data_IF_951860687931
#
_entry.id   IF_951860687931
#
_cell.length_a   1.000
_cell.length_b   1.000
_cell.length_c   1.000
_cell.angle_alpha   90.00
_cell.angle_beta   90.00
_cell.angle_gamma   90.00
#
_symmetry.space_group_name_H-M   'P 1'
#
loop_
_entity.id
_entity.type
_entity.pdbx_description
1 polymer ?
#
# COMPACT_ATOMS: atom_id res chain seq x y z
N UNK A 1 14.42 4.59 6.52
CA UNK A 1 13.47 4.56 6.69
C UNK A 1 12.67 4.57 7.54
N UNK A 2 11.76 4.99 8.53
CA UNK A 2 10.95 4.36 9.59
C UNK A 2 9.59 3.49 9.44
N UNK A 3 8.62 3.99 8.42
CA UNK A 3 7.93 2.97 8.22
C UNK A 3 8.21 1.49 8.13
N UNK A 4 9.08 1.58 7.25
CA UNK A 4 9.74 0.11 6.98
C UNK A 4 10.78 -0.19 7.79
N UNK A 5 10.92 -0.08 9.11
CA UNK A 5 11.72 -0.05 9.62
C UNK A 5 11.24 -1.34 10.75
N UNK A 6 12.18 -1.80 11.53
CA UNK A 6 12.29 -2.50 12.24
C UNK A 6 11.86 -2.04 13.91
N UNK A 7 10.59 -2.28 14.36
CA UNK A 7 10.47 -1.99 15.98
C UNK A 7 11.32 -2.90 16.82
N UNK A 8 12.08 -2.44 17.94
CA UNK A 8 13.45 -2.25 18.58
C UNK A 8 12.44 -1.83 20.40
N UNK A 9 12.95 -2.73 21.44
CA UNK A 9 12.13 -1.91 22.38
C UNK A 9 11.78 -0.56 23.07
N UNK A 10 12.85 0.40 22.42
CA UNK A 10 12.90 1.84 22.74
C UNK A 10 12.80 2.76 21.49
N UNK A 11 13.19 1.90 20.30
CA UNK A 11 13.41 2.35 19.14
C UNK A 11 12.63 1.95 17.44
N UNK A 12 12.76 2.51 16.71
CA UNK A 12 12.25 1.81 15.48
C UNK A 12 13.79 2.17 14.32
N UNK A 13 14.38 0.93 14.51
CA UNK A 13 15.55 0.62 13.43
C UNK A 13 15.41 0.90 12.20
N UNK A 14 16.01 2.30 11.87
CA UNK A 14 15.58 2.59 10.40
C UNK A 14 15.90 1.39 9.02
N UNK A 15 15.10 1.21 8.36
CA UNK A 15 15.36 0.47 7.08
C UNK A 15 16.03 1.42 6.25
N UNK A 16 17.22 0.76 5.52
CA UNK A 16 18.56 0.85 4.55
C UNK A 16 17.82 0.89 3.44
N UNK A 17 16.58 2.07 2.98
CA UNK A 17 16.03 2.16 1.43
C UNK A 17 16.16 3.82 1.47
N UNK A 18 17.17 3.91 0.20
CA UNK A 18 16.97 5.28 -0.74
C UNK A 18 15.92 5.59 -1.05
N UNK A 19 14.95 6.62 -1.21
CA UNK A 19 14.08 6.88 -1.82
C UNK A 19 14.15 8.34 -2.04
N UNK A 20 13.65 8.50 -3.58
CA UNK A 20 13.51 10.06 -3.82
C UNK A 20 12.29 10.32 -4.54
N UNK A 21 11.59 11.21 -3.96
CA UNK A 21 10.18 11.32 -4.81
C UNK A 21 10.03 12.97 -5.19
N UNK A 22 9.05 12.68 -6.10
CA UNK A 22 8.38 13.70 -6.55
C UNK A 22 7.28 13.78 -6.62
N UNK A 23 6.34 15.04 -6.00
CA UNK A 23 5.65 15.43 -6.18
C UNK A 23 4.84 16.38 -6.56
N UNK A 24 3.17 16.05 -7.50
CA UNK A 24 2.55 16.90 -8.55
C UNK A 24 0.92 17.23 -8.15
N UNK A 25 0.61 18.31 -8.07
CA UNK A 25 -0.69 18.60 -7.64
C UNK A 25 -1.54 18.39 -9.08
N UNK A 26 -2.56 17.50 -9.17
CA UNK A 26 -3.33 17.07 -10.62
C UNK A 26 -4.96 18.10 -10.00
N UNK A 27 -5.95 18.05 -10.98
CA UNK A 27 -7.14 18.34 -10.89
C UNK A 27 -7.99 17.33 -10.19
N UNK A 28 -7.95 15.91 -9.61
CA UNK A 28 -8.45 15.32 -9.45
C UNK A 28 -8.95 15.28 -7.59
N UNK A 29 -10.20 14.93 -7.63
CA UNK A 29 -10.49 15.63 -5.96
C UNK A 29 -10.13 14.50 -5.16
N UNK A 30 -10.08 13.13 -5.33
CA UNK A 30 -10.17 12.08 -4.47
C UNK A 30 -9.10 10.98 -5.25
N UNK A 31 -8.18 10.76 -4.51
CA UNK A 31 -7.03 9.68 -5.47
C UNK A 31 -5.82 10.23 -5.59
N UNK A 32 -4.75 9.67 -4.72
CA UNK A 32 -3.47 9.56 -5.05
C UNK A 32 -2.55 8.89 -5.55
N UNK A 33 -2.40 8.79 -6.94
CA UNK A 33 -1.90 7.92 -7.79
C UNK A 33 -0.39 8.02 -7.78
N UNK A 34 0.26 7.26 -7.56
CA UNK A 34 2.20 7.15 -7.85
C UNK A 34 2.70 6.10 -8.72
N UNK A 35 3.71 6.82 -9.84
CA UNK A 35 3.95 5.96 -10.25
C UNK A 35 5.42 5.27 -9.45
N UNK A 36 5.31 4.30 -9.25
CA UNK A 36 6.86 3.63 -8.47
C UNK A 36 7.84 2.83 -9.04
N UNK A 37 9.03 2.88 -8.90
CA UNK A 37 9.79 2.58 -9.47
C UNK A 37 11.00 1.82 -8.52
N UNK A 38 11.41 0.55 -8.54
CA UNK A 38 11.93 0.02 -7.44
C UNK A 38 12.90 -1.09 -7.96
N UNK A 39 14.03 -0.87 -7.77
CA UNK A 39 15.44 -1.78 -8.24
C UNK A 39 15.30 -2.74 -7.51
N UNK A 40 14.98 -4.42 -7.81
CA UNK A 40 15.10 -5.11 -7.25
C UNK A 40 16.69 -5.81 -7.09
N UNK A 41 16.73 -6.75 -5.88
CA UNK A 41 18.48 -7.13 -5.59
C UNK A 41 18.83 -8.53 -6.33
N UNK A 42 18.06 -9.19 -7.08
CA UNK A 42 17.63 -10.38 -8.06
C UNK A 42 16.71 -9.89 -8.86
N UNK A 43 16.82 -10.99 -10.18
CA UNK A 43 15.68 -11.06 -10.87
C UNK A 43 14.43 -11.37 -10.76
N UNK A 44 13.29 -10.72 -10.80
CA UNK A 44 11.76 -10.91 -10.59
C UNK A 44 10.81 -11.02 -11.55
N UNK A 45 10.41 -11.92 -11.67
CA UNK A 45 8.84 -12.09 -12.96
C UNK A 45 7.91 -11.00 -12.07
N UNK A 46 7.30 -10.79 -13.32
CA UNK A 46 6.07 -9.69 -12.96
C UNK A 46 4.69 -10.97 -11.96
N UNK A 47 4.29 -12.20 -12.34
CA UNK A 47 3.67 -12.70 -11.97
C UNK A 47 4.27 -13.04 -10.10
N UNK A 48 5.39 -13.34 -10.00
CA UNK A 48 6.24 -13.26 -8.40
C UNK A 48 5.32 -11.57 -8.06
N UNK A 49 5.50 -10.56 -8.55
CA UNK A 49 5.29 -9.54 -7.81
C UNK A 49 3.69 -9.65 -7.58
N UNK A 50 3.04 -9.56 -8.70
CA UNK A 50 1.54 -9.67 -8.08
C UNK A 50 1.16 -11.14 -7.21
N UNK A 51 1.71 -12.21 -6.87
CA UNK A 51 1.50 -12.83 -5.95
C UNK A 51 2.44 -12.12 -4.32
N UNK A 52 3.09 -11.44 -4.55
CA UNK A 52 3.67 -10.89 -3.04
C UNK A 52 2.57 -10.04 -2.19
N UNK A 53 2.14 -8.87 -3.79
CA UNK A 53 1.13 -8.07 -3.50
C UNK A 53 0.00 -8.11 -2.88
N UNK A 54 -0.63 -9.55 -4.10
CA UNK A 54 -2.13 -9.58 -3.31
C UNK A 54 -2.74 -10.39 -2.18
N UNK A 55 -0.89 -11.03 -1.97
CA UNK A 55 -0.66 -11.84 -0.80
C UNK A 55 -0.34 -11.09 0.49
N UNK A 56 0.00 -9.96 0.32
CA UNK A 56 -0.07 -9.23 1.54
C UNK A 56 -0.93 -9.45 2.50
N UNK A 57 -0.58 -9.75 4.01
CA UNK A 57 -1.74 -9.89 5.45
C UNK A 57 -1.03 -9.42 6.15
N UNK A 58 -1.97 -8.60 7.08
CA UNK A 58 -1.13 -8.06 8.41
C UNK A 58 -1.94 -8.01 9.46
N UNK A 59 -1.38 -8.16 10.56
CA UNK A 59 -2.09 -7.55 12.37
C UNK A 59 -3.62 -7.58 11.60
N UNK A 60 -4.83 -6.28 11.53
CA UNK A 60 -5.34 -6.11 11.37
C UNK A 60 -6.25 -7.19 10.52
N UNK A 61 -5.95 -8.06 9.45
CA UNK A 61 -6.61 -8.45 8.30
C UNK A 61 -6.49 -10.26 9.70
N UNK A 62 -5.25 -10.50 10.06
CA UNK A 62 -5.25 -11.45 11.11
C UNK A 62 -6.61 -11.44 12.16
N UNK A 63 -6.86 -10.03 12.76
CA UNK A 63 -7.35 -9.82 14.30
C UNK A 63 -8.61 -9.79 13.38
N UNK A 64 -9.12 -9.78 11.98
CA UNK A 64 -10.05 -9.39 11.52
C UNK A 64 -11.08 -8.06 12.05
N UNK A 65 -10.35 -6.87 11.99
CA UNK A 65 -10.87 -5.71 13.00
C UNK A 65 -11.98 -5.40 11.90
N UNK A 66 -12.75 -4.65 12.35
CA UNK A 66 -14.21 -4.35 11.69
C UNK A 66 -13.91 -3.48 10.38
N UNK A 67 -12.83 -2.47 10.65
CA UNK A 67 -12.55 -1.65 9.32
C UNK A 67 -11.40 -2.00 8.37
N UNK A 68 -11.10 -2.73 8.85
CA UNK A 68 -9.47 -3.87 8.49
C UNK A 68 -10.21 -4.00 6.82
N UNK A 69 -9.53 -3.61 5.30
CA UNK A 69 -9.78 -4.31 4.38
C UNK A 69 -9.79 -5.70 4.49
N UNK A 70 -10.39 -6.66 2.83
CA UNK A 70 -10.14 -8.10 3.35
C UNK A 70 -8.86 -8.07 2.57
N UNK A 71 -8.96 -7.43 1.25
CA UNK A 71 -7.32 -7.80 0.65
C UNK A 71 -7.13 -6.06 1.08
N UNK A 72 -5.61 -5.72 1.74
CA UNK A 72 -4.83 -4.59 1.87
C UNK A 72 -4.43 -3.74 0.52
N UNK A 73 -3.70 -5.17 -0.47
CA UNK A 73 -3.90 -4.69 -1.61
C UNK A 73 -4.68 -5.29 -2.94
N UNK A 74 -5.24 -4.89 -3.79
CA UNK A 74 -6.07 -5.15 -4.78
C UNK A 74 -5.16 -5.49 -6.11
N UNK A 75 -4.61 -6.39 -6.57
CA UNK A 75 -3.77 -5.93 -8.21
C UNK A 75 -4.96 -6.32 -9.45
N UNK A 76 -4.71 -5.39 -10.16
CA UNK A 76 -5.33 -5.17 -11.56
C UNK A 76 -4.76 -5.20 -12.36
N UNK A 77 -4.51 -6.52 -13.53
CA UNK A 77 -4.46 -6.99 -14.66
C UNK A 77 -4.73 -5.86 -15.45
N UNK A 78 -5.91 -5.54 -15.64
CA UNK A 78 -6.48 -4.19 -16.91
C UNK A 78 -4.95 -3.13 -17.17
N UNK A 79 -4.99 -2.62 -18.36
CA UNK A 79 -3.91 -1.99 -18.79
C UNK A 79 -3.84 -0.62 -18.14
N UNK A 80 -5.10 -0.09 -18.21
CA UNK A 80 -5.40 0.98 -18.10
C UNK A 80 -5.72 1.37 -16.56
N UNK A 81 -5.42 0.54 -15.66
CA UNK A 81 -5.74 0.46 -14.08
C UNK A 81 -4.46 0.57 -13.61
N UNK A 82 -4.78 1.44 -11.99
CA UNK A 82 -5.88 1.75 -11.80
C UNK A 82 -6.13 3.23 -12.04
N UNK A 83 -7.48 3.23 -11.69
CA UNK A 83 -7.73 5.10 -12.36
C UNK A 83 -8.88 5.80 -11.21
N UNK A 84 -8.15 6.79 -10.59
CA UNK A 84 -8.61 7.36 -9.44
C UNK A 84 -10.35 7.25 -9.34
N UNK A 85 -10.96 7.85 -10.35
CA UNK A 85 -12.54 7.48 -10.17
C UNK A 85 -12.90 6.36 -9.98
N UNK A 86 -12.74 5.73 -10.47
CA UNK A 86 -13.31 3.83 -10.93
C UNK A 86 -12.77 3.31 -9.17
N UNK A 87 -11.27 3.10 -8.86
CA UNK A 87 -10.61 2.74 -7.71
C UNK A 87 -10.56 2.77 -6.22
N UNK A 88 -10.59 4.48 -6.14
CA UNK A 88 -10.29 4.79 -5.09
C UNK A 88 -11.45 4.45 -3.74
N UNK A 89 -12.38 3.72 -4.03
CA UNK A 89 -13.24 3.01 -3.08
C UNK A 89 -13.46 1.63 -2.92
N UNK A 90 -12.66 1.00 -3.64
CA UNK A 90 -11.97 -0.29 -3.10
C UNK A 90 -11.74 -0.77 -2.00
N UNK A 91 -12.50 -1.80 -1.60
CA UNK A 91 -12.25 -2.37 -0.10
C UNK A 91 -12.78 -1.23 1.35
N UNK A 92 -13.94 -0.52 0.55
CA UNK A 92 -14.47 0.74 1.66
C UNK A 92 -13.48 2.25 1.30
N UNK A 93 -12.08 1.87 0.17
CA UNK A 93 -11.85 3.18 0.11
C UNK A 93 -10.07 2.74 1.14
N UNK A 94 -10.47 1.45 1.81
CA UNK A 94 -9.35 1.07 2.80
C UNK A 94 -8.28 0.21 2.35
N UNK A 95 -8.05 -0.23 1.08
CA UNK A 95 -7.23 -1.01 0.20
C UNK A 95 -6.52 0.05 -0.45
N UNK A 96 -5.31 -0.32 -0.81
CA UNK A 96 -4.82 0.10 -1.89
C UNK A 96 -4.82 -0.41 -3.75
N UNK A 97 -5.17 -0.03 -4.89
CA UNK A 97 -5.05 -0.59 -6.06
C UNK A 97 -3.82 -0.54 -6.69
N UNK A 98 -3.20 -1.72 -7.25
CA UNK A 98 -2.27 -2.10 -7.91
C UNK A 98 -1.93 -2.23 -9.17
N UNK A 99 -1.37 -2.00 -10.52
CA UNK A 99 -1.76 -1.83 -11.81
C UNK A 99 -0.75 -1.87 -12.46
N UNK A 100 -0.42 -2.45 -14.03
CA UNK A 100 0.68 -1.96 -14.69
C UNK A 100 2.13 -1.89 -14.02
N UNK A 101 2.07 -3.61 -13.41
CA UNK A 101 2.76 -4.22 -12.79
C UNK A 101 3.96 -4.73 -14.29
N UNK A 102 5.35 -4.53 -14.40
CA UNK A 102 5.66 -4.41 -15.35
C UNK A 102 7.64 -4.90 -14.89
N UNK A 103 8.04 -5.58 -15.17
CA UNK A 103 9.16 -6.70 -14.55
C UNK A 103 10.39 -5.96 -15.71
N UNK A 104 12.19 -5.55 -15.12
CA UNK A 104 12.96 -5.87 -16.31
C UNK A 104 14.32 -6.89 -15.26
N UNK A 105 15.60 -6.58 -15.77
CA UNK A 105 16.50 -6.89 -15.12
C UNK A 105 16.78 -5.89 -14.06
N UNK A 106 16.63 -4.89 -13.96
CA UNK A 106 17.14 -3.77 -12.95
C UNK A 106 15.87 -3.06 -12.12
N UNK A 107 14.60 -2.86 -13.00
CA UNK A 107 13.54 -2.35 -12.61
C UNK A 107 11.94 -3.34 -12.28
N UNK A 108 11.58 -2.98 -11.68
CA UNK A 108 10.02 -3.37 -11.31
C UNK A 108 9.51 -2.02 -11.32
N UNK A 109 8.24 -1.59 -11.85
CA UNK A 109 7.54 -0.51 -12.16
C UNK A 109 5.92 -1.25 -11.82
N UNK A 110 5.51 -0.40 -11.32
CA UNK A 110 4.04 -0.34 -11.02
C UNK A 110 3.31 1.18 -10.82
N UNK A 111 2.40 1.09 -10.99
CA UNK A 111 0.92 2.15 -10.40
C UNK A 111 0.23 1.76 -9.49
N UNK A 112 0.22 2.62 -8.47
CA UNK A 112 -0.68 2.46 -7.28
C UNK A 112 -0.84 3.45 -6.93
N UNK A 113 -2.62 3.25 -6.24
CA UNK A 113 -3.31 4.58 -6.06
C UNK A 113 -3.86 3.93 -4.50
N UNK A 114 -4.28 5.09 -4.03
CA UNK A 114 -4.96 5.07 -2.25
C UNK A 114 -6.10 5.89 -2.45
N UNK A 115 -6.81 5.89 -1.51
CA UNK A 115 -7.85 6.94 -1.07
C UNK A 115 -7.46 7.99 0.07
N UNK A 116 -6.89 9.07 -0.38
CA UNK A 116 -6.16 9.84 1.00
C UNK A 116 -6.89 10.48 1.85
N UNK A 117 -8.50 10.21 1.36
CA UNK A 117 -8.86 10.77 3.19
C UNK A 117 -9.52 9.58 3.90
N UNK A 118 -9.69 8.46 3.34
CA UNK A 118 -9.90 6.88 3.99
C UNK A 118 -8.58 6.13 4.28
N UNK A 119 -7.81 5.92 3.94
CA UNK A 119 -6.85 4.65 3.57
C UNK A 119 -5.50 5.78 4.20
N UNK A 120 -5.61 7.61 3.82
CA UNK A 120 -4.48 8.37 4.12
C UNK A 120 -4.32 8.89 5.18
N UNK A 121 -6.01 8.77 5.91
CA UNK A 121 -6.52 9.53 7.16
C UNK A 121 -7.84 8.69 7.83
N UNK A 122 -8.42 9.22 7.53
CA UNK A 122 -9.56 8.70 9.10
C UNK A 122 -9.83 7.13 8.98
N UNK A 123 -9.64 6.59 7.90
CA UNK A 123 -10.03 5.74 8.22
C UNK A 123 -8.82 4.75 9.07
N UNK A 124 -7.70 5.07 8.60
CA UNK A 124 -6.49 4.47 9.02
C UNK A 124 -6.42 5.19 10.60
N UNK A 125 -6.83 6.35 11.21
CA UNK A 125 -7.10 6.88 12.60
C UNK A 125 -7.88 5.79 13.10
N UNK A 126 -9.05 5.51 12.39
CA UNK A 126 -10.15 4.31 13.24
C UNK A 126 -9.56 2.93 13.05
N UNK A 127 -8.42 2.68 12.18
CA UNK A 127 -8.26 0.82 12.03
C UNK A 127 -7.17 0.81 13.12
N UNK A 128 -6.18 2.38 13.37
CA UNK A 128 -5.16 2.30 14.80
C UNK A 128 -5.55 1.99 15.60
N UNK A 129 -6.99 2.57 15.99
CA UNK A 129 -7.63 2.64 17.13
C UNK A 129 -7.93 1.46 17.78
N UNK A 130 -9.26 0.75 16.66
CA UNK A 130 -9.19 -0.95 16.67
C UNK A 130 -8.74 -1.58 16.78
N UNK A 131 -7.25 -1.30 16.45
CA UNK A 131 -5.95 -2.31 16.67
C UNK A 131 -5.42 -1.88 18.50
N UNK A 132 -5.45 -1.26 18.57
CA UNK A 132 -5.27 -0.53 20.22
C UNK A 132 -6.14 -1.41 21.59
N UNK A 133 -7.39 -1.18 21.07
CA UNK A 133 -7.87 -1.70 21.92
C UNK A 133 -8.38 -3.11 21.67
N UNK A 134 -8.13 -4.10 20.33
CA UNK A 134 -7.96 -5.67 20.11
C UNK A 134 -6.68 -5.64 21.10
N UNK A 135 -5.31 -5.29 21.02
CA UNK A 135 -4.37 -5.25 21.63
C UNK A 135 -3.72 -5.02 23.00
N UNK A 136 -5.00 -4.38 23.88
CA UNK A 136 -5.25 -4.08 25.18
C UNK A 136 -4.03 -3.16 25.31
N UNK A 137 -3.72 -2.08 24.63
CA UNK A 137 -2.81 -0.96 24.89
C UNK A 137 -3.81 0.47 24.69
N UNK A 138 -4.95 0.80 25.04
CA UNK A 138 -6.07 1.28 25.70
C UNK A 138 -6.97 0.83 26.10
#
# INVERSE_FOLDING_TARGET
MKILGKLSDDHVEKAELKVLASCNRVCVVDGHLESVFLRPTRNVEVEEVKKVLEGFEGVPQQLKLPLAPVKPVVVRDEEDRPQPRLDRVVERGMAVVVGRIRCSEEWIRYMVLGNNVVRGAAGNAILIGELLVKMGRV
#
